data_IF_545493070016
#
_entry.id   IF_545493070016
#
_cell.length_a   1.000
_cell.length_b   1.000
_cell.length_c   1.000
_cell.angle_alpha   90.00
_cell.angle_beta   90.00
_cell.angle_gamma   90.00
#
_symmetry.space_group_name_H-M   'P 1'
#
loop_
_entity.id
_entity.type
_entity.pdbx_description
1 polymer ?
#
# COMPACT_ATOMS: atom_id res chain seq x y z
N UNK A 1 -2.74 -13.98 -14.88
CA UNK A 1 -3.11 -14.41 -13.71
C UNK A 1 -2.79 -12.91 -12.81
N UNK A 2 -3.81 -12.29 -12.36
CA UNK A 2 -3.81 -10.98 -11.91
C UNK A 2 -3.96 -11.27 -10.42
N UNK A 3 -2.59 -10.33 -10.23
CA UNK A 3 -2.67 -10.14 -8.65
C UNK A 3 -3.63 -9.36 -8.38
N UNK A 4 -4.66 -9.25 -8.10
CA UNK A 4 -5.42 -8.99 -7.31
C UNK A 4 -4.78 -8.53 -5.85
N UNK A 5 -4.68 -7.21 -5.54
CA UNK A 5 -4.14 -7.19 -4.14
C UNK A 5 -5.90 -6.90 -3.31
N UNK A 6 -5.78 -7.92 -2.59
CA UNK A 6 -7.09 -8.81 -1.82
C UNK A 6 -6.55 -7.47 -0.68
N UNK A 7 -7.19 -6.24 -0.35
CA UNK A 7 -7.51 -5.66 0.72
C UNK A 7 -8.41 -6.72 1.42
N UNK A 8 -7.95 -7.40 2.92
CA UNK A 8 -8.74 -8.23 3.36
C UNK A 8 -9.83 -7.34 4.29
N UNK A 9 -10.79 -7.85 4.72
CA UNK A 9 -12.12 -7.15 5.06
C UNK A 9 -11.51 -6.21 6.45
N UNK A 10 -10.28 -6.79 7.37
CA UNK A 10 -9.58 -6.29 8.54
C UNK A 10 -8.94 -5.02 8.15
N UNK A 11 -8.27 -5.22 7.22
CA UNK A 11 -7.83 -3.73 6.41
C UNK A 11 -8.89 -2.88 6.01
N UNK A 12 -10.20 -3.14 5.44
CA UNK A 12 -11.19 -1.59 5.36
C UNK A 12 -11.57 -1.62 6.25
N UNK A 13 -11.76 -2.52 7.52
CA UNK A 13 -12.49 -2.00 8.44
C UNK A 13 -11.96 -1.03 9.42
N UNK A 14 -10.28 -1.01 9.23
CA UNK A 14 -9.42 -0.20 10.00
C UNK A 14 -9.50 1.07 9.09
N UNK A 15 -9.67 0.81 8.11
CA UNK A 15 -10.35 2.19 6.92
C UNK A 15 -11.44 3.06 7.29
N UNK A 16 -12.24 2.54 7.33
CA UNK A 16 -13.64 2.92 7.44
C UNK A 16 -13.90 2.99 9.18
N UNK A 17 -13.41 2.90 10.22
CA UNK A 17 -13.68 3.08 11.61
C UNK A 17 -12.96 4.36 11.97
N UNK A 18 -12.07 4.74 10.75
CA UNK A 18 -11.30 5.48 10.89
C UNK A 18 -11.57 7.06 10.26
N UNK A 19 -12.28 6.91 9.05
CA UNK A 19 -12.90 8.41 8.20
C UNK A 19 -14.01 8.86 8.93
N UNK A 20 -13.85 8.67 10.06
CA UNK A 20 -14.71 9.44 11.89
C UNK A 20 -13.56 10.57 12.02
N UNK A 21 -14.19 11.55 12.17
CA UNK A 21 -13.24 12.83 12.70
C UNK A 21 -12.73 12.67 14.03
N UNK A 22 -11.21 12.60 14.49
CA UNK A 22 -11.06 12.44 16.01
C UNK A 22 -11.55 13.26 16.57
N UNK A 23 -12.36 12.67 17.83
CA UNK A 23 -13.33 14.12 18.44
C UNK A 23 -12.17 15.24 19.45
N UNK A 24 -12.41 16.05 19.15
CA UNK A 24 -11.87 17.38 20.08
C UNK A 24 -11.39 16.81 21.44
N UNK A 25 -10.01 17.26 21.90
CA UNK A 25 -10.31 16.73 23.39
C UNK A 25 -10.72 17.70 23.95
N UNK A 26 -11.78 17.99 24.12
CA UNK A 26 -12.23 18.81 25.65
C UNK A 26 -13.39 18.21 26.08
N UNK A 27 -13.61 17.80 27.36
CA UNK A 27 -15.25 17.07 27.89
C UNK A 27 -16.44 17.33 27.69
N UNK A 28 -17.86 16.68 28.74
CA UNK A 28 -17.55 16.56 29.61
C UNK A 28 -19.18 15.12 29.06
N UNK A 29 -19.12 14.22 30.15
CA UNK A 29 -19.98 13.02 30.04
C UNK A 29 -20.96 12.31 29.42
N UNK A 30 -20.89 10.78 29.55
CA UNK A 30 -21.26 9.87 28.27
C UNK A 30 -22.18 9.06 29.60
N UNK A 31 -23.68 8.77 29.55
CA UNK A 31 -23.83 7.66 29.93
C UNK A 31 -23.52 6.41 28.92
N UNK A 32 -23.09 5.62 29.49
CA UNK A 32 -23.57 4.18 29.04
C UNK A 32 -22.60 3.55 27.66
N UNK A 33 -21.51 3.45 27.58
CA UNK A 33 -20.94 2.29 26.47
C UNK A 33 -21.81 1.07 26.48
N UNK A 34 -22.68 0.75 26.87
CA UNK A 34 -23.43 -0.71 27.34
C UNK A 34 -24.14 -1.10 26.18
N UNK A 35 -24.77 -0.47 25.60
CA UNK A 35 -25.51 -0.74 23.78
C UNK A 35 -25.19 -0.80 22.72
N UNK A 36 -23.92 -0.30 21.93
CA UNK A 36 -23.45 -0.48 20.86
C UNK A 36 -22.73 -1.14 20.18
N UNK A 37 -22.32 -2.13 21.22
CA UNK A 37 -21.16 -3.32 21.16
C UNK A 37 -21.28 -5.02 20.65
N UNK A 38 -23.12 -4.82 21.07
CA UNK A 38 -24.02 -5.86 21.02
C UNK A 38 -25.00 -5.65 19.92
N UNK A 39 -25.03 -5.83 18.60
CA UNK A 39 -25.46 -5.98 17.41
C UNK A 39 -25.10 -6.25 16.43
N UNK A 40 -23.94 -6.26 16.19
CA UNK A 40 -23.18 -6.72 15.03
C UNK A 40 -22.47 -7.79 14.79
N UNK A 41 -22.75 -9.02 15.57
CA UNK A 41 -22.88 -10.43 15.61
C UNK A 41 -23.80 -11.15 15.77
N UNK A 42 -23.90 -11.80 14.95
CA UNK A 42 -25.65 -12.22 14.92
C UNK A 42 -26.54 -11.64 13.67
N UNK A 43 -25.83 -11.44 12.11
CA UNK A 43 -26.60 -12.55 11.00
C UNK A 43 -25.81 -12.44 9.93
N UNK A 44 -24.93 -13.10 10.08
CA UNK A 44 -25.39 -14.30 8.94
C UNK A 44 -24.38 -15.18 8.88
N UNK A 45 -25.19 -16.51 9.88
CA UNK A 45 -24.72 -18.04 9.73
C UNK A 45 -25.53 -18.42 9.09
N UNK A 46 -25.52 -19.01 7.80
CA UNK A 46 -25.67 -20.79 7.39
C UNK A 46 -25.13 -20.87 6.85
N UNK A 47 -24.88 -22.51 6.40
CA UNK A 47 -23.80 -23.41 7.03
C UNK A 47 -23.48 -23.84 5.35
N UNK A 48 -21.58 -23.78 4.84
CA UNK A 48 -21.30 -25.01 3.74
C UNK A 48 -20.31 -24.44 3.20
N UNK A 49 -19.36 -24.60 4.16
CA UNK A 49 -17.91 -25.05 3.30
C UNK A 49 -17.08 -25.92 4.42
N UNK A 50 -16.80 -26.82 3.87
CA UNK A 50 -16.11 -28.42 4.47
C UNK A 50 -14.93 -28.22 4.63
N UNK A 51 -14.33 -28.46 6.02
CA UNK A 51 -13.09 -28.28 6.27
C UNK A 51 -12.85 -29.73 6.10
N UNK A 52 -12.12 -29.76 5.22
CA UNK A 52 -10.79 -31.26 5.09
C UNK A 52 -9.94 -31.02 6.30
N UNK A 53 -9.86 -31.61 7.36
CA UNK A 53 -8.91 -32.30 8.68
C UNK A 53 -7.78 -32.08 8.24
N UNK A 54 -6.74 -31.03 9.13
CA UNK A 54 -5.42 -31.52 8.99
C UNK A 54 -5.27 -32.98 9.57
N UNK A 55 -4.22 -33.73 8.58
CA UNK A 55 -3.39 -34.35 8.72
C UNK A 55 -2.12 -34.93 8.09
N UNK A 56 -1.25 -34.95 8.93
CA UNK A 56 -0.18 -35.77 8.16
C UNK A 56 1.18 -34.77 7.93
N UNK A 57 1.84 -34.22 8.90
CA UNK A 57 3.75 -34.02 8.70
C UNK A 57 3.95 -35.30 7.67
N UNK A 58 3.97 -35.39 6.53
CA UNK A 58 5.01 -36.38 5.88
C UNK A 58 6.80 -36.16 6.70
N UNK A 59 6.70 -37.99 7.03
CA UNK A 59 7.66 -38.19 8.05
C UNK A 59 8.61 -38.48 6.97
N UNK A 60 10.24 -38.59 7.25
CA UNK A 60 11.61 -38.28 6.14
C UNK A 60 11.54 -40.08 5.86
N UNK A 61 11.00 -39.66 4.50
CA UNK A 61 11.68 -40.92 3.55
C UNK A 61 12.91 -40.49 3.55
N UNK A 62 13.95 -41.54 4.13
CA UNK A 62 15.34 -41.87 3.66
C UNK A 62 15.77 -42.53 2.37
N UNK A 63 15.89 -42.12 1.10
CA UNK A 63 16.47 -42.95 0.34
C UNK A 63 17.70 -42.48 -0.22
N UNK A 64 19.08 -43.16 0.07
CA UNK A 64 20.07 -42.70 -0.28
C UNK A 64 20.66 -42.60 -1.14
N UNK A 65 20.61 -42.40 -2.20
CA UNK A 65 20.86 -42.17 -4.06
C UNK A 65 19.70 -41.18 -4.49
N UNK A 66 19.04 -40.64 -4.37
CA UNK A 66 19.01 -39.23 -4.75
C UNK A 66 19.25 -38.24 -4.49
N UNK A 67 20.81 -37.85 -4.69
CA UNK A 67 21.99 -36.55 -4.22
C UNK A 67 21.71 -36.00 -5.52
N UNK A 68 21.91 -34.30 -5.46
CA UNK A 68 22.35 -34.02 -6.76
C UNK A 68 21.20 -33.66 -7.82
N UNK A 69 20.24 -32.64 -7.66
CA UNK A 69 19.79 -31.93 -8.82
C UNK A 69 18.22 -31.28 -8.44
N UNK A 70 18.07 -30.20 -7.20
CA UNK A 70 17.59 -29.46 -7.02
C UNK A 70 18.00 -28.54 -6.23
N UNK A 71 19.30 -27.72 -6.53
CA UNK A 71 19.36 -27.00 -6.23
C UNK A 71 18.55 -25.34 -7.16
N UNK A 72 18.01 -24.81 -6.39
CA UNK A 72 17.97 -23.53 -6.66
C UNK A 72 18.47 -22.85 -7.41
N UNK A 73 17.85 -22.63 -8.81
CA UNK A 73 17.88 -21.54 -9.41
C UNK A 73 16.96 -20.08 -9.24
N UNK A 74 17.69 -19.25 -8.46
CA UNK A 74 17.37 -18.31 -8.09
C UNK A 74 16.80 -17.55 -9.64
N UNK A 75 15.17 -17.46 -10.25
CA UNK A 75 15.11 -16.78 -11.31
C UNK A 75 15.86 -15.44 -11.40
N UNK A 76 16.33 -15.29 -12.47
CA UNK A 76 17.29 -13.83 -12.19
C UNK A 76 16.43 -13.04 -12.60
N UNK A 77 15.96 -12.20 -11.59
CA UNK A 77 14.94 -11.11 -11.90
C UNK A 77 15.99 -9.94 -12.59
N UNK A 78 15.51 -9.31 -13.66
CA UNK A 78 16.08 -7.82 -13.98
C UNK A 78 16.49 -7.31 -13.17
N UNK A 79 17.79 -6.70 -13.47
CA UNK A 79 17.96 -5.86 -12.25
C UNK A 79 17.77 -4.12 -11.85
N UNK A 80 16.77 -3.83 -12.86
CA UNK A 80 15.68 -2.71 -12.81
C UNK A 80 14.42 -2.97 -12.10
N UNK A 81 14.17 -4.46 -11.83
CA UNK A 81 13.02 -4.83 -10.61
C UNK A 81 13.66 -4.99 -9.45
N UNK A 82 15.04 -4.92 -9.25
CA UNK A 82 15.22 -5.26 -8.08
C UNK A 82 15.52 -3.81 -7.20
N UNK A 83 16.33 -2.98 -8.11
CA UNK A 83 16.41 -1.83 -8.05
C UNK A 83 15.35 -1.21 -7.43
N UNK A 84 13.99 -1.22 -8.14
CA UNK A 84 12.57 -0.75 -8.05
C UNK A 84 11.97 -1.29 -6.57
N UNK A 85 12.04 -2.59 -6.71
CA UNK A 85 11.79 -2.94 -4.85
C UNK A 85 12.48 -2.36 -3.93
N UNK A 86 13.73 -1.74 -4.47
CA UNK A 86 14.84 -1.57 -3.44
C UNK A 86 13.73 -0.26 -2.98
N UNK A 87 13.78 0.63 -3.70
CA UNK A 87 13.44 1.93 -4.08
C UNK A 87 12.36 1.91 -2.90
N UNK A 88 11.37 1.17 -3.99
CA UNK A 88 9.84 1.00 -2.87
C UNK A 88 10.02 1.03 -1.57
N UNK A 89 10.91 -0.13 -1.10
CA UNK A 89 10.93 -0.76 0.59
C UNK A 89 11.94 0.54 0.75
N UNK A 90 12.70 0.95 0.74
CA UNK A 90 13.45 2.39 1.25
C UNK A 90 12.39 3.98 1.59
N UNK A 91 11.69 3.79 0.60
CA UNK A 91 10.89 5.02 0.57
C UNK A 91 9.65 5.03 1.43
N UNK A 92 8.80 3.60 1.93
CA UNK A 92 8.31 3.48 2.66
C UNK A 92 8.77 3.42 4.01
N UNK A 93 9.78 2.43 4.51
CA UNK A 93 10.51 2.98 5.52
C UNK A 93 10.64 4.64 6.14
N UNK A 94 11.32 5.61 5.17
CA UNK A 94 11.24 6.75 5.11
C UNK A 94 10.34 7.40 5.77
N UNK A 95 9.11 7.54 4.56
CA UNK A 95 7.57 8.14 4.86
C UNK A 95 7.16 7.19 6.47
N UNK A 96 7.63 5.97 6.87
CA UNK A 96 6.85 5.65 8.15
C UNK A 96 7.56 6.50 8.85
N UNK A 97 9.14 6.73 8.93
CA UNK A 97 9.97 7.32 9.80
C UNK A 97 9.41 8.89 10.29
N UNK A 98 9.03 9.03 9.01
CA UNK A 98 8.33 10.67 9.42
C UNK A 98 6.87 10.65 9.70
N UNK A 99 6.48 9.43 10.73
CA UNK A 99 5.07 9.90 11.14
C UNK A 99 3.96 9.36 10.32
N UNK A 100 4.22 8.79 8.86
CA UNK A 100 2.97 8.42 8.28
C UNK A 100 2.25 7.20 8.41
N UNK A 101 1.46 7.16 8.74
CA UNK A 101 0.93 5.28 8.56
C UNK A 101 0.61 4.74 7.01
N UNK A 102 1.66 3.78 7.07
CA UNK A 102 1.34 2.89 6.23
C UNK A 102 -0.06 1.99 5.64
N UNK A 103 -0.34 2.26 4.69
CA UNK A 103 -1.91 1.34 4.75
C UNK A 103 -1.66 0.08 3.72
N UNK A 104 -0.95 0.66 1.97
CA UNK A 104 -0.58 -0.33 1.12
C UNK A 104 0.02 0.12 0.01
N UNK A 105 1.26 -1.21 -0.53
CA UNK A 105 2.12 -1.03 -1.82
C UNK A 105 1.64 -1.61 -3.03
N UNK A 106 2.19 -0.70 -3.97
CA UNK A 106 1.72 -1.84 -5.70
C UNK A 106 0.20 -1.70 -5.78
N UNK A 107 -0.67 -0.82 -5.27
CA UNK A 107 -2.04 -0.55 -5.75
C UNK A 107 -2.41 -1.03 -7.23
N UNK A 108 -3.32 -1.27 -7.83
CA UNK A 108 -3.40 -1.83 -8.68
C UNK A 108 -4.89 -1.94 -9.28
N UNK A 109 -5.42 -0.53 -10.30
CA UNK A 109 -6.59 -0.52 -10.99
C UNK A 109 -6.55 -0.52 -12.22
N UNK A 110 -7.95 -1.03 -13.07
CA UNK A 110 -7.87 -0.75 -14.63
C UNK A 110 -7.51 0.43 -15.37
N UNK A 111 -7.13 1.55 -14.05
CA UNK A 111 -6.66 2.52 -14.90
C UNK A 111 -5.58 3.09 -14.86
N UNK A 112 -4.91 2.35 -13.89
CA UNK A 112 -3.39 2.82 -13.33
C UNK A 112 -2.79 2.26 -12.40
N UNK A 113 -1.71 2.49 -11.72
CA UNK A 113 -1.06 2.18 -10.36
C UNK A 113 -0.57 2.95 -9.32
N UNK A 114 -0.34 2.64 -8.18
CA UNK A 114 0.23 3.80 -7.18
C UNK A 114 1.48 2.84 -6.16
N UNK A 115 2.33 3.21 -6.62
CA UNK A 115 3.58 2.70 -5.69
C UNK A 115 3.20 2.25 -4.00
N UNK A 116 3.21 3.38 -3.21
CA UNK A 116 2.50 3.55 -2.19
C UNK A 116 1.15 4.14 -1.88
N UNK A 117 0.54 3.66 -0.89
CA UNK A 117 -0.51 4.51 -0.17
C UNK A 117 -0.30 4.60 1.46
N UNK A 118 -0.30 6.19 1.77
CA UNK A 118 -0.23 6.27 3.05
C UNK A 118 -1.15 6.98 3.64
N UNK A 119 -1.56 7.56 5.05
CA UNK A 119 -1.94 8.64 5.99
C UNK A 119 -1.02 9.60 6.56
N UNK A 120 -1.43 10.30 6.45
CA UNK A 120 -0.78 11.67 7.54
C UNK A 120 -1.77 12.35 7.66
N UNK A 121 -2.28 12.57 9.28
CA UNK A 121 -3.43 12.88 9.76
C UNK A 121 -4.45 12.37 9.00
N UNK A 122 -4.80 13.65 8.58
CA UNK A 122 -6.48 13.72 7.89
C UNK A 122 -6.16 13.59 6.06
N UNK A 123 -5.19 13.19 6.12
CA UNK A 123 -4.45 13.24 4.64
C UNK A 123 -4.54 11.63 4.03
N UNK A 124 -4.71 11.32 2.80
CA UNK A 124 -3.99 10.30 2.17
C UNK A 124 -3.25 10.71 1.15
N UNK A 125 -1.97 9.84 1.33
CA UNK A 125 -0.93 10.52 0.57
C UNK A 125 -1.01 9.25 -0.49
N UNK A 126 -1.27 9.92 -2.12
CA UNK A 126 -0.79 8.46 -2.93
C UNK A 126 0.84 9.03 -3.17
N UNK A 127 1.32 7.96 -3.32
CA UNK A 127 2.77 8.11 -3.25
C UNK A 127 3.94 7.68 -4.55
N UNK A 128 4.04 7.93 -5.63
CA UNK A 128 4.65 7.69 -6.72
C UNK A 128 6.34 7.64 -6.32
N UNK A 129 7.06 6.32 -6.29
CA UNK A 129 8.20 6.10 -6.03
C UNK A 129 9.82 6.14 -7.57
N UNK A 130 10.54 7.02 -7.40
CA UNK A 130 11.25 7.28 -8.29
C UNK A 130 12.81 6.33 -8.14
N UNK A 131 12.90 5.89 -8.64
CA UNK A 131 14.51 4.91 -8.28
C UNK A 131 15.32 5.30 -8.87
N UNK A 132 16.64 6.12 -8.82
CA UNK A 132 17.67 6.64 -9.96
C UNK A 132 19.03 6.17 -9.28
N UNK A 133 19.52 5.83 -10.41
CA UNK A 133 21.19 6.07 -10.43
C UNK A 133 22.14 7.63 -9.84
N UNK A 134 22.86 6.95 -9.39
CA UNK A 134 23.91 8.23 -9.36
C UNK A 134 23.72 9.37 -10.89
N UNK A 135 24.18 9.07 -11.72
CA UNK A 135 24.41 9.54 -13.21
C UNK A 135 23.22 10.59 -13.12
N UNK A 136 21.89 10.03 -13.12
CA UNK A 136 20.55 11.03 -13.14
C UNK A 136 20.46 12.02 -11.99
N UNK A 137 20.67 11.92 -10.81
CA UNK A 137 20.73 12.72 -9.69
C UNK A 137 20.73 14.06 -10.11
N UNK A 138 21.33 14.76 -11.01
CA UNK A 138 21.51 16.38 -11.22
C UNK A 138 20.48 16.91 -12.27
N UNK A 139 19.20 16.60 -12.27
CA UNK A 139 18.62 16.83 -12.94
C UNK A 139 16.94 16.94 -11.68
N UNK A 140 16.31 18.25 -11.90
CA UNK A 140 14.94 18.12 -11.38
C UNK A 140 14.24 17.50 -11.64
N UNK A 141 13.89 16.30 -11.62
CA UNK A 141 12.80 15.26 -12.54
C UNK A 141 11.61 15.69 -12.24
N UNK A 142 10.96 16.89 -11.25
CA UNK A 142 9.88 16.82 -10.45
C UNK A 142 8.72 17.20 -11.29
N UNK A 143 8.81 16.95 -12.76
CA UNK A 143 7.78 16.82 -13.88
C UNK A 143 7.11 15.43 -13.79
N UNK A 144 5.83 15.02 -13.02
CA UNK A 144 5.09 14.16 -13.50
C UNK A 144 4.88 14.49 -15.05
N UNK A 145 4.90 13.81 -15.81
CA UNK A 145 3.93 14.09 -17.47
C UNK A 145 1.93 14.10 -17.09
N UNK A 146 1.82 15.13 -17.93
CA UNK A 146 0.10 14.82 -17.49
C UNK A 146 -0.39 13.59 -17.94
N UNK A 147 0.05 12.83 -18.83
CA UNK A 147 -0.49 11.27 -18.79
C UNK A 147 -0.51 10.56 -17.51
N UNK A 148 1.04 10.59 -16.39
CA UNK A 148 1.18 10.01 -15.72
C UNK A 148 0.74 10.49 -14.11
N UNK A 149 0.28 11.64 -14.36
CA UNK A 149 -0.83 12.49 -13.14
C UNK A 149 -2.10 12.09 -13.37
N UNK A 150 -2.69 12.24 -14.85
CA UNK A 150 -4.07 11.29 -14.87
C UNK A 150 -4.39 9.71 -14.62
N UNK A 151 -3.56 9.14 -14.75
CA UNK A 151 -3.09 7.47 -14.56
C UNK A 151 -3.26 7.44 -13.27
N UNK A 152 -2.55 8.60 -12.30
CA UNK A 152 -2.22 8.26 -10.78
C UNK A 152 -3.74 9.19 -10.13
N UNK A 153 -4.20 9.99 -11.14
CA UNK A 153 -5.81 10.32 -10.28
C UNK A 153 -6.80 9.63 -10.56
N UNK A 154 -6.17 8.54 -11.54
CA UNK A 154 -7.75 7.50 -11.67
C UNK A 154 -7.63 6.36 -10.76
N UNK A 155 -6.23 5.62 -10.80
CA UNK A 155 -6.04 5.25 -9.04
C UNK A 155 -6.25 5.13 -8.22
N UNK A 156 -5.78 6.85 -7.99
CA UNK A 156 -6.35 7.27 -6.42
C UNK A 156 -8.01 7.36 -6.23
N UNK A 157 -8.51 7.94 -7.14
CA UNK A 157 -10.28 7.19 -7.21
C UNK A 157 -10.60 5.99 -6.95
N UNK A 158 -10.30 5.02 -7.89
CA UNK A 158 -10.75 3.78 -7.72
C UNK A 158 -10.29 3.36 -6.54
N UNK A 159 -9.32 3.16 -5.62
CA UNK A 159 -8.97 3.31 -4.40
C UNK A 159 -10.21 4.06 -3.35
N UNK A 160 -10.29 5.28 -3.76
CA UNK A 160 -11.16 6.02 -2.45
C UNK A 160 -12.55 5.32 -2.43
N UNK A 161 -13.05 4.83 -4.01
CA UNK A 161 -14.09 4.17 -4.09
C UNK A 161 -14.61 2.86 -3.54
N UNK A 162 -12.90 2.04 -3.53
CA UNK A 162 -13.17 0.95 -2.64
C UNK A 162 -13.05 0.98 -0.91
N UNK A 163 -12.96 1.99 -0.55
CA UNK A 163 -13.04 2.51 0.79
C UNK A 163 -13.66 2.93 1.05
N UNK A 164 -14.95 3.25 0.03
CA UNK A 164 -16.32 4.15 0.49
C UNK A 164 -16.53 5.59 -0.02
N UNK A 165 -15.38 6.31 -0.27
CA UNK A 165 -15.27 7.99 -0.45
C UNK A 165 -15.40 8.20 0.97
N UNK A 166 -14.52 8.19 2.35
CA UNK A 166 -14.63 9.24 3.15
C UNK A 166 -14.05 10.83 3.24
N UNK A 167 -14.55 11.47 3.85
CA UNK A 167 -14.30 12.81 3.78
C UNK A 167 -13.23 13.07 4.29
N UNK A 168 -11.82 13.10 3.25
CA UNK A 168 -10.61 13.01 3.68
C UNK A 168 -9.89 14.08 2.99
N UNK A 169 -8.55 14.69 2.69
CA UNK A 169 -8.14 14.85 2.06
C UNK A 169 -6.82 14.18 1.54
N UNK A 170 -6.88 14.75 0.20
CA UNK A 170 -5.72 13.63 -0.67
C UNK A 170 -4.55 14.87 -1.16
N UNK A 171 -3.35 13.92 -1.20
CA UNK A 171 -2.41 14.70 -1.89
C UNK A 171 -1.71 13.62 -2.45
N UNK A 172 -1.03 13.90 -3.65
CA UNK A 172 -0.21 13.09 -4.59
C UNK A 172 1.38 13.79 -4.20
N UNK A 173 2.31 12.80 -3.85
CA UNK A 173 3.88 12.93 -3.58
C UNK A 173 4.34 12.01 -4.35
N UNK A 174 6.00 12.60 -4.80
CA UNK A 174 7.02 12.00 -5.41
C UNK A 174 8.10 11.55 -3.99
N UNK A 175 8.49 10.51 -4.09
CA UNK A 175 9.72 9.89 -3.39
C UNK A 175 10.87 9.74 -4.39
N UNK A 176 12.08 10.44 -4.22
CA UNK A 176 13.14 9.88 -5.25
C UNK A 176 14.62 9.04 -4.34
N UNK A 177 14.43 8.04 -4.91
CA UNK A 177 15.52 7.12 -3.96
C UNK A 177 16.74 7.03 -4.67
N UNK A 178 17.82 7.45 -4.49
CA UNK A 178 19.00 7.26 -5.08
C UNK A 178 19.66 6.28 -4.64
N UNK A 179 20.17 4.98 -5.71
CA UNK A 179 21.22 4.09 -5.56
C UNK A 179 22.06 4.26 -5.78
N UNK A 180 22.86 3.92 -5.09
CA UNK A 180 24.52 3.59 -6.06
C UNK A 180 24.95 2.38 -5.05
N UNK A 181 25.76 1.81 -6.04
CA UNK A 181 26.93 0.31 -5.74
C UNK A 181 25.73 -0.51 -4.78
N UNK A 182 24.43 -0.50 -5.29
CA UNK A 182 23.20 -1.73 -4.96
C UNK A 182 23.12 -1.23 -3.37
N UNK A 183 23.06 -0.04 -3.31
CA UNK A 183 22.91 0.75 -1.52
C UNK A 183 22.04 2.19 -1.72
N UNK A 184 20.86 2.60 -1.00
CA UNK A 184 20.13 3.48 -0.82
C UNK A 184 21.10 4.79 -0.47
N UNK A 185 21.53 5.57 -0.87
CA UNK A 185 22.75 6.84 -0.64
C UNK A 185 21.16 7.79 -0.26
N UNK A 186 20.58 8.09 -0.80
CA UNK A 186 19.63 9.28 -0.45
C UNK A 186 18.40 9.62 -0.50
N UNK A 187 17.39 9.58 -0.21
CA UNK A 187 15.96 9.81 -0.37
C UNK A 187 15.61 11.13 -0.24
N UNK A 188 14.88 11.95 -1.62
CA UNK A 188 14.03 12.92 -1.24
C UNK A 188 12.93 12.72 -1.54
N UNK A 189 11.73 13.09 -0.81
CA UNK A 189 10.55 13.39 -0.56
C UNK A 189 9.63 15.59 -0.57
N UNK A 190 9.10 14.72 -2.00
CA UNK A 190 8.58 15.95 -2.27
C UNK A 190 6.90 15.78 -2.37
N UNK A 191 6.43 16.63 -1.27
CA UNK A 191 5.36 16.85 -1.02
C UNK A 191 3.96 17.34 -1.51
N UNK A 192 3.42 17.17 -2.14
CA UNK A 192 2.34 17.93 -2.83
C UNK A 192 2.57 18.52 -4.09
N UNK A 193 3.40 17.38 -4.93
CA UNK A 193 4.17 17.67 -6.05
C UNK A 193 3.02 18.20 -7.32
N UNK A 194 1.55 17.78 -7.18
CA UNK A 194 1.02 17.92 -8.32
C UNK A 194 -0.74 17.87 -7.59
N UNK A 195 -1.96 18.52 -7.84
CA UNK A 195 -3.44 18.61 -7.67
C UNK A 195 -3.59 17.28 -8.43
N UNK A 196 -5.04 16.79 -8.22
CA UNK A 196 -5.75 16.13 -9.27
C UNK A 196 -5.92 16.71 -10.61
N UNK A 197 -5.37 15.68 -11.37
CA UNK A 197 -5.60 16.00 -12.67
C UNK A 197 -7.14 16.36 -13.40
N UNK A 198 -7.26 17.42 -13.52
CA UNK A 198 -8.89 17.57 -14.13
C UNK A 198 -9.09 16.86 -15.38
N UNK A 199 -10.37 16.37 -15.34
CA UNK A 199 -11.55 17.15 -15.12
C UNK A 199 -12.04 16.10 -13.47
N UNK A 200 -11.05 15.57 -12.89
CA UNK A 200 -11.25 14.72 -11.57
C UNK A 200 -11.63 15.74 -10.67
N UNK A 201 -12.51 14.86 -9.55
CA UNK A 201 -12.55 15.83 -8.37
C UNK A 201 -12.76 14.58 -7.16
N UNK A 202 -12.24 15.20 -6.29
CA UNK A 202 -12.40 14.45 -4.30
C UNK A 202 -13.00 15.36 -4.07
N UNK A 203 -13.85 15.34 -3.08
CA UNK A 203 -14.42 16.51 -2.27
C UNK A 203 -15.57 17.24 -2.81
#
# INVERSE_FOLDING_TARGET
>A
MICQAFINGQQILQILHWAQPRPCAGGVDRPSLREACINFAFDTLRPNVFIPECEAFPKPVTNPFLTLKACFTPKLEAEHLRRGRLGERAAKKHLQRHGMKFLTANFRSPRGEIDLILRDDDCLVFTEVKTRSSEDWQRPAAAVDAERRGRLSRAALDYLRLIKNPPVKIRFDIVEVLLSDGAVREIRHLPNTFPMEKPLRYG
#
